data_IF_050876554208
#
_entry.id   IF_050876554208
#
_cell.length_a   1.000
_cell.length_b   1.000
_cell.length_c   1.000
_cell.angle_alpha   90.00
_cell.angle_beta   90.00
_cell.angle_gamma   90.00
#
_symmetry.space_group_name_H-M   'P 1'
#
loop_
_entity.id
_entity.type
_entity.pdbx_description
1 polymer ?
#
# COMPACT_ATOMS: atom_id res chain seq x y z
N UNK A 1 12.91 18.70 -7.63
CA UNK A 1 11.67 18.81 -7.16
C UNK A 1 11.40 18.45 -6.14
N UNK A 2 10.60 19.90 -5.12
CA UNK A 2 9.81 19.57 -3.95
C UNK A 2 9.41 18.44 -3.87
N UNK A 3 9.77 17.52 -2.57
CA UNK A 3 9.19 16.19 -2.86
C UNK A 3 7.77 16.82 -1.69
N UNK A 4 6.73 16.88 -1.83
CA UNK A 4 5.81 16.83 -0.87
C UNK A 4 4.87 15.33 -0.41
N UNK A 5 5.08 15.42 0.97
CA UNK A 5 4.60 13.82 1.39
C UNK A 5 3.42 14.87 3.11
N UNK A 6 3.15 13.39 3.23
CA UNK A 6 2.36 13.66 4.74
C UNK A 6 2.50 12.53 5.21
N UNK A 7 2.79 12.95 6.84
CA UNK A 7 3.40 12.22 7.50
C UNK A 7 2.44 12.13 9.30
N UNK A 8 2.07 11.08 9.97
CA UNK A 8 1.54 10.17 11.39
C UNK A 8 1.65 9.35 11.61
N UNK A 9 2.27 10.39 13.07
CA UNK A 9 2.30 8.79 13.92
C UNK A 9 0.98 8.59 14.61
N UNK A 10 0.79 7.09 14.65
CA UNK A 10 -0.80 6.81 15.31
C UNK A 10 0.10 6.37 16.56
N UNK A 11 -1.03 6.49 17.88
CA UNK A 11 -1.42 5.54 19.04
C UNK A 11 -1.33 3.70 18.59
N UNK A 12 -1.55 3.13 20.05
CA UNK A 12 -1.97 2.17 19.64
C UNK A 12 -3.32 1.65 18.82
N UNK A 13 -3.45 0.81 18.17
CA UNK A 13 -4.67 0.48 17.34
C UNK A 13 -5.57 -0.75 18.51
N UNK A 14 -6.60 -0.83 18.06
CA UNK A 14 -7.75 -1.53 18.64
C UNK A 14 -7.50 -2.86 18.37
N UNK A 15 -7.21 -2.85 16.94
CA UNK A 15 -6.92 -4.59 16.01
C UNK A 15 -5.67 -4.52 15.04
N UNK A 16 -4.79 -4.82 15.58
CA UNK A 16 -3.66 -4.79 14.33
C UNK A 16 -3.56 -5.14 13.41
N UNK A 17 -4.71 -6.45 13.29
CA UNK A 17 -5.06 -7.43 12.26
C UNK A 17 -6.25 -7.12 11.35
N UNK A 18 -6.55 -5.53 11.13
CA UNK A 18 -7.34 -5.19 10.53
C UNK A 18 -6.99 -3.87 10.53
N UNK A 19 -7.40 -3.17 8.92
CA UNK A 19 -6.99 -1.98 8.50
C UNK A 19 -7.00 -1.88 7.34
N UNK A 20 -7.78 -0.75 6.94
CA UNK A 20 -8.39 -0.32 5.29
C UNK A 20 -7.72 0.78 5.06
N UNK A 21 -6.68 0.92 3.99
CA UNK A 21 -6.68 2.26 3.41
C UNK A 21 -7.37 2.61 2.31
N UNK A 22 -7.74 3.84 2.01
CA UNK A 22 -8.45 4.35 0.77
C UNK A 22 -7.99 5.52 0.20
N UNK A 23 -7.64 5.71 -0.99
CA UNK A 23 -6.94 7.32 -1.28
C UNK A 23 -7.96 7.38 -2.75
N UNK A 24 -7.92 8.75 -3.99
CA UNK A 24 -7.98 9.14 -4.98
C UNK A 24 -6.67 9.13 -5.41
N UNK A 25 -6.57 8.48 -6.16
CA UNK A 25 -4.72 8.71 -7.33
C UNK A 25 -4.59 8.99 -8.25
N UNK A 26 -4.09 10.18 -8.81
CA UNK A 26 -4.12 10.57 -10.13
C UNK A 26 -2.43 10.39 -10.95
N UNK A 27 -1.81 9.62 -11.36
CA UNK A 27 -0.74 9.55 -11.71
C UNK A 27 -0.17 10.53 -12.48
N UNK A 28 1.10 11.08 -12.49
CA UNK A 28 1.46 12.10 -13.32
C UNK A 28 2.65 11.50 -14.11
N UNK A 29 2.92 10.37 -14.12
CA UNK A 29 3.85 8.97 -14.73
C UNK A 29 3.58 8.05 -14.22
N UNK A 30 4.24 6.82 -15.22
CA UNK A 30 3.81 5.83 -15.08
C UNK A 30 5.26 5.13 -15.52
N UNK A 31 5.57 5.50 -14.88
CA UNK A 31 7.35 5.05 -13.95
C UNK A 31 7.14 3.71 -12.72
N UNK A 32 8.51 3.63 -12.74
CA UNK A 32 8.47 2.41 -11.18
C UNK A 32 8.58 3.53 -9.98
N UNK A 33 8.42 2.98 -9.29
CA UNK A 33 8.49 3.39 -8.22
C UNK A 33 7.88 4.62 -7.37
N UNK A 34 6.39 4.65 -7.87
CA UNK A 34 5.24 5.86 -6.88
C UNK A 34 4.76 5.46 -5.97
N UNK A 35 5.22 5.81 -4.89
CA UNK A 35 4.53 5.44 -3.60
C UNK A 35 3.64 6.27 -3.10
N UNK A 36 2.46 5.11 -3.17
CA UNK A 36 1.18 6.11 -2.55
C UNK A 36 0.96 6.30 -0.91
N UNK A 37 0.95 5.15 -0.39
CA UNK A 37 1.47 4.66 1.34
C UNK A 37 2.17 4.36 1.65
N UNK A 38 2.70 4.23 2.51
CA UNK A 38 4.02 3.08 3.46
C UNK A 38 3.97 3.45 4.92
N UNK A 39 4.44 2.40 5.82
CA UNK A 39 4.87 2.53 7.06
C UNK A 39 5.97 2.01 7.04
N UNK A 40 7.12 2.43 8.00
CA UNK A 40 8.13 1.19 8.00
C UNK A 40 9.31 2.12 9.00
N UNK A 41 10.40 1.61 8.71
CA UNK A 41 11.58 1.78 9.63
C UNK A 41 12.90 1.79 8.78
N UNK A 42 12.91 1.51 7.72
CA UNK A 42 13.61 1.16 6.33
C UNK A 42 13.43 0.96 4.56
N UNK A 43 13.41 1.92 3.92
CA UNK A 43 12.23 2.05 2.92
C UNK A 43 13.03 0.60 1.51
N UNK A 44 14.07 -0.07 2.47
CA UNK A 44 14.73 -1.31 1.72
C UNK A 44 14.42 -2.89 2.04
N UNK A 45 14.15 -2.60 3.55
CA UNK A 45 13.77 -4.00 3.82
C UNK A 45 13.14 -4.19 5.13
N UNK A 46 12.75 -3.24 5.80
CA UNK A 46 11.66 -2.77 6.73
C UNK A 46 10.53 -1.93 6.26
N UNK A 47 9.43 -2.40 5.35
CA UNK A 47 8.55 -1.76 4.88
C UNK A 47 6.97 -2.02 4.69
N UNK A 48 6.24 -1.28 4.55
CA UNK A 48 4.65 -1.99 3.97
C UNK A 48 4.50 -1.13 2.75
N UNK A 49 3.99 -1.24 2.42
CA UNK A 49 3.96 -0.18 1.19
C UNK A 49 2.44 -0.50 -0.18
N UNK A 50 2.11 0.84 -0.22
CA UNK A 50 0.90 0.63 -1.36
C UNK A 50 1.82 1.70 -2.40
N UNK A 51 1.65 1.22 -4.04
CA UNK A 51 2.69 1.72 -4.44
C UNK A 51 2.20 1.13 -5.82
N UNK A 52 2.70 2.46 -6.86
CA UNK A 52 2.64 1.66 -8.53
C UNK A 52 4.33 1.30 -8.54
N UNK A 53 4.32 0.43 -9.28
CA UNK A 53 5.58 -0.21 -9.84
C UNK A 53 5.30 -0.83 -11.38
N UNK A 54 5.93 0.11 -11.87
CA UNK A 54 6.26 0.91 -13.41
C UNK A 54 4.60 0.94 -13.69
N UNK A 55 3.62 -0.08 -14.00
CA UNK A 55 1.98 0.80 -14.52
C UNK A 55 1.25 -0.59 -13.67
N UNK A 56 1.34 -1.28 -12.64
CA UNK A 56 0.94 -2.31 -12.05
C UNK A 56 1.01 -1.77 -10.14
N UNK A 57 0.08 -1.90 -9.70
CA UNK A 57 -0.40 -1.60 -8.50
C UNK A 57 -0.31 -2.82 -7.56
N UNK A 58 1.17 -2.82 -6.46
CA UNK A 58 1.58 -3.20 -6.09
C UNK A 58 1.81 -2.89 -4.74
N UNK A 59 0.99 -3.94 -3.69
CA UNK A 59 0.29 -4.06 -2.02
C UNK A 59 1.24 -4.89 -1.61
N UNK A 60 1.80 -4.59 -0.77
CA UNK A 60 3.42 -5.57 0.52
C UNK A 60 3.26 -5.25 1.32
N UNK A 61 3.71 -6.04 2.63
CA UNK A 61 4.36 -5.97 3.58
C UNK A 61 5.54 -7.15 4.14
N UNK A 62 6.43 -6.30 4.51
CA UNK A 62 8.02 -6.57 4.51
C UNK A 62 8.92 -6.31 5.41
N UNK A 63 8.61 -6.57 7.02
CA UNK A 63 9.44 -6.71 8.13
C UNK A 63 10.62 -7.47 7.89
N UNK A 64 11.63 -7.84 7.38
CA UNK A 64 12.39 -8.70 6.76
C UNK A 64 12.22 -9.64 5.82
N UNK A 65 10.91 -10.00 5.76
CA UNK A 65 10.72 -11.03 4.93
C UNK A 65 9.13 -10.77 4.39
N UNK A 66 8.00 -11.12 3.30
CA UNK A 66 7.01 -11.08 2.99
C UNK A 66 6.20 -11.42 3.56
N UNK A 67 5.23 -11.05 4.94
CA UNK A 67 4.15 -11.27 5.16
C UNK A 67 2.76 -11.36 3.99
N UNK A 68 3.05 -10.53 2.94
CA UNK A 68 1.91 -10.41 1.79
C UNK A 68 2.37 -9.64 1.02
N UNK A 69 2.40 -10.72 -0.30
CA UNK A 69 2.94 -9.65 -1.74
C UNK A 69 2.02 -9.80 -2.42
N UNK A 70 1.17 -8.51 -3.23
CA UNK A 70 0.25 -8.91 -4.28
C UNK A 70 0.99 -7.73 -5.59
N UNK A 71 0.79 -8.05 -6.79
CA UNK A 71 1.13 -7.46 -7.74
C UNK A 71 -0.20 -7.78 -8.48
N UNK A 72 -0.84 -6.31 -9.20
CA UNK A 72 -2.15 -6.51 -9.68
C UNK A 72 -1.34 -7.07 -11.74
N UNK A 73 -2.20 -7.62 -12.55
CA UNK A 73 -2.16 -7.64 -13.55
C UNK A 73 -2.99 -6.85 -14.53
N UNK A 74 -3.55 -6.35 -13.71
CA UNK A 74 -4.04 -5.20 -14.71
C UNK A 74 -3.00 -4.21 -14.28
N UNK A 75 -3.07 -3.14 -15.77
CA UNK A 75 -2.28 -2.00 -15.53
C UNK A 75 -2.94 -0.60 -15.74
N UNK A 76 -2.49 0.17 -15.19
CA UNK A 76 -2.44 1.62 -14.89
C UNK A 76 -1.91 2.15 -16.04
N UNK A 77 -2.04 2.79 -17.25
CA UNK A 77 -1.85 3.59 -18.06
C UNK A 77 -2.02 4.97 -18.09
N UNK A 78 -3.85 5.32 -18.24
CA UNK A 78 -3.97 6.17 -18.29
C UNK A 78 -4.12 7.17 -17.39
N UNK A 79 -3.10 7.92 -17.52
CA UNK A 79 -2.33 9.56 -16.38
C UNK A 79 -3.39 10.35 -16.35
N UNK A 80 -4.11 10.35 -17.26
CA UNK A 80 -5.24 11.22 -17.11
C UNK A 80 -6.47 11.43 -16.02
N UNK A 81 -6.80 9.77 -16.15
CA UNK A 81 -7.99 9.07 -15.14
C UNK A 81 -7.62 9.37 -13.48
N UNK A 82 -8.31 9.29 -12.53
CA UNK A 82 -8.33 9.64 -11.06
C UNK A 82 -8.94 7.94 -11.24
N UNK A 83 -8.06 7.44 -10.23
CA UNK A 83 -8.21 6.00 -9.47
C UNK A 83 -8.74 6.13 -7.94
N UNK A 84 -9.81 5.52 -7.75
CA UNK A 84 -9.88 5.12 -6.66
C UNK A 84 -9.31 3.94 -5.98
N UNK A 85 -8.09 3.78 -5.34
CA UNK A 85 -7.40 2.72 -4.71
C UNK A 85 -8.30 2.31 -3.08
N UNK A 86 -8.55 1.10 -2.77
CA UNK A 86 -8.91 0.92 -1.67
C UNK A 86 -8.24 -0.77 -1.51
N UNK A 87 -7.35 -0.55 -0.43
CA UNK A 87 -6.75 -1.64 0.08
C UNK A 87 -7.73 -2.51 1.35
N UNK A 88 -8.19 -3.31 1.79
CA UNK A 88 -8.76 -4.05 2.92
C UNK A 88 -7.69 -4.77 3.36
N UNK A 89 -6.78 -5.19 4.63
CA UNK A 89 -6.56 -6.02 5.48
C UNK A 89 -7.41 -6.87 6.61
N UNK A 90 -7.45 -7.85 6.97
CA UNK A 90 -8.25 -8.32 7.99
C UNK A 90 -7.81 -9.82 7.71
N UNK A 91 -6.63 -10.07 8.17
CA UNK A 91 -5.97 -11.74 8.64
C UNK A 91 -6.67 -12.71 9.74
N UNK A 92 -7.45 -12.40 10.11
CA UNK A 92 -8.80 -13.19 10.53
C UNK A 92 -9.67 -13.94 9.65
N UNK A 93 -9.35 -13.65 8.45
CA UNK A 93 -10.32 -14.38 7.23
C UNK A 93 -9.99 -16.11 7.77
N UNK A 94 -10.64 -17.01 7.29
CA UNK A 94 -10.77 -18.04 7.05
C UNK A 94 -9.90 -19.02 5.77
N UNK A 95 -10.52 -18.26 4.70
CA UNK A 95 -9.80 -17.86 3.04
C UNK A 95 -8.53 -17.03 3.32
N UNK A 96 -7.23 -17.91 2.46
CA UNK A 96 -5.84 -16.97 2.70
C UNK A 96 -6.19 -15.39 1.55
N UNK A 97 -6.85 -15.74 0.67
CA UNK A 97 -7.79 -14.56 -0.42
C UNK A 97 -8.78 -13.96 0.09
N UNK A 98 -8.92 -13.71 1.15
CA UNK A 98 -9.98 -12.86 1.80
C UNK A 98 -8.92 -11.92 2.76
N UNK A 99 -7.95 -12.55 2.69
CA UNK A 99 -7.24 -11.52 3.95
C UNK A 99 -6.39 -10.55 3.97
N UNK A 100 -6.44 -10.09 2.65
CA UNK A 100 -5.78 -9.01 1.52
C UNK A 100 -6.92 -8.80 0.44
N UNK A 101 -7.98 -7.75 0.19
CA UNK A 101 -8.51 -7.07 -0.84
C UNK A 101 -8.32 -5.84 -1.58
N UNK A 102 -7.61 -6.18 -2.59
CA UNK A 102 -7.79 -4.81 -3.34
C UNK A 102 -8.75 -4.25 -4.49
N UNK A 103 -9.39 -2.98 -4.02
CA UNK A 103 -9.93 -2.04 -4.86
C UNK A 103 -9.98 -1.52 -5.91
N UNK A 104 -10.31 -1.10 -6.97
CA UNK A 104 -10.04 -0.36 -7.70
C UNK A 104 -11.20 0.46 -8.39
N UNK A 105 -11.31 1.72 -8.21
CA UNK A 105 -13.10 2.12 -8.44
C UNK A 105 -14.20 1.36 -8.41
N UNK A 106 -13.92 0.78 -7.18
CA UNK A 106 -14.69 -0.27 -6.38
C UNK A 106 -14.74 -1.41 -6.83
N UNK A 107 -14.09 -1.77 -7.90
CA UNK A 107 -14.46 -3.13 -8.68
C UNK A 107 -12.67 -3.89 -7.71
N UNK A 108 -13.29 -5.21 -7.05
CA UNK A 108 -11.96 -6.06 -6.39
C UNK A 108 -11.69 -6.41 -7.94
N UNK A 109 -9.82 -6.31 -7.66
CA UNK A 109 -9.24 -7.32 -8.10
C UNK A 109 -8.84 -8.56 -7.85
N UNK A 110 -9.29 -9.35 -9.02
CA UNK A 110 -9.17 -10.76 -8.68
C UNK A 110 -7.77 -11.32 -9.03
N UNK A 111 -6.69 -10.82 -10.39
CA UNK A 111 -5.61 -11.29 -11.25
C UNK A 111 -4.31 -10.43 -10.97
N UNK A 112 -3.44 -11.43 -10.12
CA UNK A 112 -2.25 -11.01 -9.37
C UNK A 112 -1.21 -11.80 -10.45
N UNK A 113 -0.02 -10.87 -10.44
CA UNK A 113 0.90 -11.80 -11.08
C UNK A 113 2.32 -12.40 -10.26
N UNK A 114 2.23 -11.81 -8.96
CA UNK A 114 2.09 -12.26 -7.52
C UNK A 114 0.87 -12.34 -6.68
N UNK A 115 1.31 -13.60 -6.18
CA UNK A 115 0.22 -13.72 -5.25
C UNK A 115 0.35 -14.42 -3.61
N UNK A 116 0.53 -14.10 -2.79
CA UNK A 116 1.27 -14.13 -1.29
C UNK A 116 0.12 -13.72 0.05
N UNK A 117 -0.59 -14.30 0.71
CA UNK A 117 -1.31 -13.79 1.16
C UNK A 117 -0.67 -14.32 2.94
N UNK A 118 -0.94 -13.33 3.86
CA UNK A 118 -0.88 -13.17 5.20
C UNK A 118 -0.95 -14.82 5.85
N UNK A 119 -0.26 -15.50 7.06
CA UNK A 119 -1.36 -16.62 8.05
C UNK A 119 -2.23 -15.88 8.65
N UNK A 120 -2.95 -16.76 8.91
CA UNK A 120 -4.05 -16.08 9.77
C UNK A 120 -3.95 -16.01 11.57
N UNK A 121 -4.16 -14.63 11.33
CA UNK A 121 -4.18 -13.50 12.47
C UNK A 121 -2.49 -13.23 12.86
N UNK A 122 -2.01 -12.94 11.40
CA UNK A 122 -0.75 -12.30 10.92
C UNK A 122 -0.75 -10.43 11.09
N UNK A 123 0.11 -10.09 12.29
CA UNK A 123 -0.14 -8.54 11.71
C UNK A 123 0.23 -7.87 10.65
N UNK A 124 -0.09 -7.23 10.01
CA UNK A 124 0.86 -6.43 8.76
C UNK A 124 2.16 -5.89 9.63
N UNK A 125 3.22 -6.10 8.90
CA UNK A 125 5.07 -5.94 9.74
C UNK A 125 4.76 -4.57 10.45
N UNK A 126 4.16 -3.28 9.74
CA UNK A 126 4.09 -1.82 10.13
C UNK A 126 2.95 -0.80 10.23
N UNK A 127 1.70 -1.18 9.15
CA UNK A 127 0.89 -0.38 8.74
C UNK A 127 -0.18 -1.54 10.27
N UNK A 128 -0.32 -0.04 10.77
CA UNK A 128 -1.47 0.01 11.88
C UNK A 128 -0.75 -0.16 13.70
N UNK A 129 0.29 -0.37 12.97
CA UNK A 129 1.83 -0.61 14.33
C UNK A 129 1.96 1.11 15.36
N UNK A 130 1.63 0.70 16.55
CA UNK A 130 1.81 1.79 17.88
C UNK A 130 3.48 2.42 17.23
N UNK A 131 3.19 3.48 17.33
CA UNK A 131 4.55 4.26 17.27
C UNK A 131 5.05 4.68 16.00
N UNK A 132 4.00 3.73 15.07
CA UNK A 132 5.17 3.19 13.39
C UNK A 132 4.61 4.94 12.85
N UNK A 133 5.25 5.40 12.44
CA UNK A 133 5.29 6.54 11.25
C UNK A 133 4.58 6.02 9.88
N UNK A 134 3.43 6.61 9.16
CA UNK A 134 2.69 6.33 8.33
C UNK A 134 2.92 7.26 7.59
N UNK A 135 3.33 7.23 6.22
CA UNK A 135 3.75 8.35 5.11
C UNK A 135 2.84 8.25 3.97
N UNK A 136 1.93 9.50 3.40
CA UNK A 136 1.47 9.73 2.10
C UNK A 136 1.95 10.11 1.38
N UNK A 137 2.38 9.49 -0.05
CA UNK A 137 2.87 9.85 -1.15
C UNK A 137 4.75 9.70 -1.16
N UNK A 138 5.22 9.17 -0.54
CA UNK A 138 6.30 9.02 -0.24
C UNK A 138 6.75 7.13 0.52
N UNK A 139 8.07 6.77 0.38
CA UNK A 139 8.53 5.79 1.43
C UNK A 139 8.96 6.15 2.72
N UNK A 140 9.44 5.28 3.40
CA UNK A 140 10.15 5.71 4.68
C UNK A 140 11.24 6.53 4.75
N UNK A 141 11.04 7.68 5.79
CA UNK A 141 12.00 8.71 5.85
C UNK A 141 11.41 9.88 4.39
N UNK A 142 10.54 9.64 3.83
CA UNK A 142 10.59 11.02 3.04
C UNK A 142 11.46 10.87 2.04
N UNK A 143 12.46 10.47 1.52
CA UNK A 143 13.70 10.70 0.65
C UNK A 143 13.47 9.94 -0.52
N UNK A 144 12.52 8.85 -0.87
CA UNK A 144 12.39 8.38 -2.17
C UNK A 144 11.15 7.75 -2.42
N UNK A 145 11.46 7.51 -3.30
CA UNK A 145 9.84 6.91 -3.96
C UNK A 145 8.86 7.82 -4.18
N UNK A 146 8.82 8.77 -4.07
CA UNK A 146 7.75 10.06 -4.06
C UNK A 146 6.65 9.96 -5.60
N UNK A 147 5.50 10.08 -4.77
CA UNK A 147 4.59 9.82 -6.23
C UNK A 147 4.39 10.88 -7.07
N UNK A 148 4.58 10.66 -8.57
CA UNK A 148 4.60 12.30 -9.22
C UNK A 148 2.96 12.00 -9.34
N UNK A 149 2.28 12.72 -8.93
CA UNK A 149 0.75 13.05 -9.10
C UNK A 149 0.17 13.82 -8.33
N UNK A 150 -1.01 12.94 -8.30
CA UNK A 150 -1.82 13.83 -6.85
C UNK A 150 -2.35 12.65 -5.93
N UNK A 151 -2.81 12.94 -4.66
CA UNK A 151 -3.67 11.90 -3.62
C UNK A 151 -4.40 12.99 -3.29
N UNK A 152 -5.75 12.27 -2.57
CA UNK A 152 -6.87 13.03 -2.46
C UNK A 152 -7.55 11.97 -1.32
N UNK A 153 -8.05 12.65 -0.66
CA UNK A 153 -9.69 11.72 0.17
C UNK A 153 -8.72 10.47 0.69
N UNK A 154 -7.96 10.62 1.40
CA UNK A 154 -7.19 9.79 2.17
C UNK A 154 -7.68 9.32 3.55
#
# INVERSE_FOLDING_TARGET
>A
MASSYLTKTFGSPTDQNKWTFSAWVKLGQATSDSVIFSAGTNASNNIDGIKMDTQDLRVFSYPGSYVFHLISNRKFRDLSAWYHFQVAYDSDQSTAADRVKCYVNGTQLSSFSTETYPSSGANSGHINLNGREHIIGADTGGANNNINGYVTHC
#
